data_IF_764294877180
#
_entry.id   IF_764294877180
#
_cell.length_a   1.000
_cell.length_b   1.000
_cell.length_c   1.000
_cell.angle_alpha   90.00
_cell.angle_beta   90.00
_cell.angle_gamma   90.00
#
_symmetry.space_group_name_H-M   'P 1'
#
loop_
_entity.id
_entity.type
_entity.pdbx_description
1 polymer ?
#
# COMPACT_ATOMS: atom_id res chain seq x y z
N UNK A 1 11.94 -46.69 -31.21
CA UNK A 1 10.76 -46.44 -31.24
C UNK A 1 10.48 -44.67 -30.89
N UNK A 2 10.25 -43.83 -31.51
CA UNK A 2 9.98 -42.75 -31.34
C UNK A 2 9.26 -41.73 -30.01
N UNK A 3 10.01 -40.59 -29.76
CA UNK A 3 10.07 -40.34 -28.78
C UNK A 3 8.67 -39.29 -28.64
N UNK A 4 8.00 -39.20 -29.24
CA UNK A 4 6.86 -38.14 -30.15
C UNK A 4 5.22 -39.25 -30.00
N UNK A 5 5.24 -39.88 -29.71
CA UNK A 5 3.70 -40.72 -29.24
C UNK A 5 3.32 -40.17 -27.90
N UNK A 6 2.46 -39.15 -28.64
CA UNK A 6 0.93 -39.02 -27.36
C UNK A 6 1.12 -38.19 -26.14
N UNK A 7 0.84 -37.19 -26.12
CA UNK A 7 0.57 -36.32 -25.53
C UNK A 7 -1.04 -36.14 -26.06
N UNK A 8 -1.73 -37.26 -25.56
CA UNK A 8 -3.38 -36.81 -25.61
C UNK A 8 -3.51 -35.55 -25.61
N UNK A 9 -4.77 -35.19 -26.85
CA UNK A 9 -5.73 -34.34 -26.73
C UNK A 9 -6.23 -33.40 -25.48
N UNK A 10 -6.04 -34.37 -24.89
CA UNK A 10 -6.78 -34.52 -23.49
C UNK A 10 -5.73 -33.41 -22.54
N UNK A 11 -4.39 -34.47 -22.41
CA UNK A 11 -3.24 -33.56 -21.75
C UNK A 11 -3.19 -32.03 -22.21
N UNK A 12 -3.26 -31.86 -23.33
CA UNK A 12 -2.85 -30.65 -23.40
C UNK A 12 -4.22 -29.53 -23.08
N UNK A 13 -5.64 -30.33 -23.22
CA UNK A 13 -6.72 -29.67 -23.00
C UNK A 13 -6.65 -29.68 -20.76
N UNK A 14 -6.24 -30.29 -20.47
CA UNK A 14 -6.00 -30.23 -19.33
C UNK A 14 -4.98 -29.36 -18.60
N UNK A 15 -3.93 -29.32 -19.06
CA UNK A 15 -2.65 -28.59 -18.74
C UNK A 15 -2.91 -26.95 -19.30
N UNK A 16 -3.83 -26.44 -20.20
CA UNK A 16 -5.02 -25.05 -20.53
C UNK A 16 -5.97 -24.57 -19.59
N UNK A 17 -6.37 -25.94 -19.16
CA UNK A 17 -7.34 -25.29 -17.90
C UNK A 17 -6.68 -25.65 -16.83
N UNK A 18 -5.46 -25.58 -16.10
CA UNK A 18 -4.67 -25.75 -15.04
C UNK A 18 -4.03 -24.11 -15.67
N UNK A 19 -3.32 -24.20 -16.69
CA UNK A 19 -2.98 -22.80 -16.73
C UNK A 19 -4.13 -21.42 -16.50
N UNK A 20 -5.04 -21.82 -17.14
CA UNK A 20 -6.17 -20.67 -16.92
C UNK A 20 -6.81 -20.41 -15.28
N UNK A 21 -6.58 -21.47 -14.33
CA UNK A 21 -7.32 -21.51 -13.37
C UNK A 21 -5.80 -20.79 -12.52
N UNK A 22 -4.71 -20.88 -12.69
CA UNK A 22 -3.42 -20.07 -12.13
C UNK A 22 -3.58 -18.47 -12.35
N UNK A 23 -4.07 -18.47 -13.62
CA UNK A 23 -3.83 -16.91 -14.06
C UNK A 23 -5.31 -15.89 -13.17
N UNK A 24 -6.20 -16.87 -13.22
CA UNK A 24 -7.25 -16.48 -12.37
C UNK A 24 -7.24 -15.86 -10.90
N UNK A 25 -6.63 -17.27 -10.44
CA UNK A 25 -5.93 -16.74 -9.16
C UNK A 25 -4.80 -15.78 -8.55
N UNK A 26 -4.43 -15.23 -9.83
CA UNK A 26 -3.65 -14.21 -10.00
C UNK A 26 -3.76 -12.74 -10.38
N UNK A 27 -5.13 -12.60 -10.05
CA UNK A 27 -5.55 -11.02 -10.46
C UNK A 27 -4.73 -10.29 -9.47
N UNK A 28 -3.96 -9.62 -9.52
CA UNK A 28 -3.48 -8.56 -8.37
C UNK A 28 -4.84 -7.65 -8.31
N UNK A 29 -5.24 -7.45 -6.74
CA UNK A 29 -6.01 -6.89 -6.67
C UNK A 29 -5.77 -5.41 -7.65
N UNK A 30 -6.93 -5.02 -8.08
CA UNK A 30 -6.81 -3.36 -7.93
C UNK A 30 -6.19 -2.36 -7.33
N UNK A 31 -4.88 -1.90 -7.43
CA UNK A 31 -4.60 -1.07 -6.90
C UNK A 31 -5.78 0.04 -6.31
N UNK A 32 -6.23 -0.04 -4.85
CA UNK A 32 -6.96 1.08 -4.76
C UNK A 32 -5.98 2.27 -4.97
N UNK A 33 -6.83 3.30 -5.48
CA UNK A 33 -6.24 4.30 -5.86
C UNK A 33 -5.77 4.78 -3.73
N UNK A 34 -4.77 5.07 -4.13
CA UNK A 34 -3.82 5.49 -2.70
C UNK A 34 -5.24 7.02 -2.30
N UNK A 35 -5.31 6.63 -1.23
CA UNK A 35 -6.00 8.41 -0.61
C UNK A 35 -4.25 8.61 -0.45
N UNK A 36 -4.56 10.21 -0.67
CA UNK A 36 -3.51 11.17 -0.28
C UNK A 36 -4.43 12.04 0.73
N UNK A 37 -3.78 12.31 1.91
CA UNK A 37 -3.82 12.98 3.40
C UNK A 37 -2.96 13.70 3.45
N UNK A 38 -3.58 15.14 4.02
CA UNK A 38 -3.05 16.28 4.52
C UNK A 38 -2.37 15.65 5.97
N UNK A 39 -1.41 16.73 6.22
CA UNK A 39 -0.83 16.42 7.69
C UNK A 39 -2.11 16.63 8.91
N UNK A 40 -2.91 17.51 8.58
CA UNK A 40 -3.79 17.73 9.46
C UNK A 40 -4.58 16.21 9.87
N UNK A 41 -4.89 15.23 8.54
CA UNK A 41 -6.05 14.43 8.43
C UNK A 41 -5.06 13.17 9.03
N UNK A 42 -3.66 13.30 9.03
CA UNK A 42 -2.57 12.83 9.09
C UNK A 42 -2.80 12.60 10.93
N UNK A 43 -2.53 13.81 11.40
CA UNK A 43 -2.44 14.65 12.47
C UNK A 43 -3.88 13.75 13.32
N UNK A 44 -5.11 13.61 13.30
CA UNK A 44 -6.54 13.23 13.38
C UNK A 44 -6.17 11.72 13.02
N UNK A 45 -5.81 10.90 12.66
CA UNK A 45 -5.87 9.60 12.05
C UNK A 45 -5.12 8.69 13.38
N UNK A 46 -3.71 9.06 12.99
CA UNK A 46 -2.27 8.82 14.27
C UNK A 46 -3.14 9.85 15.32
N UNK A 47 -3.79 10.45 15.86
CA UNK A 47 -3.67 11.01 17.44
C UNK A 47 -2.57 12.00 17.54
N UNK A 48 -1.33 11.88 16.57
CA UNK A 48 -0.51 12.83 16.94
C UNK A 48 -1.02 14.38 16.65
N UNK A 49 -0.06 15.19 16.98
CA UNK A 49 0.76 16.54 16.76
C UNK A 49 0.68 16.80 15.44
N UNK A 50 0.16 17.82 14.97
CA UNK A 50 0.63 18.34 13.29
C UNK A 50 2.20 18.59 13.45
N UNK A 51 2.76 19.20 14.49
CA UNK A 51 3.82 19.14 14.56
C UNK A 51 4.75 18.12 14.49
N UNK A 52 4.35 17.23 14.96
CA UNK A 52 5.16 15.90 15.06
C UNK A 52 5.15 15.02 14.13
N UNK A 53 3.67 15.26 13.18
CA UNK A 53 4.01 14.95 11.80
C UNK A 53 4.79 15.47 10.83
N UNK A 54 4.75 16.77 10.98
CA UNK A 54 5.82 17.59 9.85
C UNK A 54 6.74 17.08 10.34
N UNK A 55 7.65 16.82 11.82
CA UNK A 55 8.87 16.89 11.92
C UNK A 55 9.03 15.08 11.30
N UNK A 56 8.46 14.28 11.15
CA UNK A 56 8.32 13.00 10.87
C UNK A 56 8.57 13.39 8.67
N UNK A 57 8.27 14.41 8.32
CA UNK A 57 8.48 14.64 7.22
C UNK A 57 10.03 15.29 7.18
N UNK A 58 10.09 15.91 7.93
CA UNK A 58 11.52 16.88 7.72
C UNK A 58 12.65 16.35 8.34
N UNK A 59 12.71 15.91 9.52
CA UNK A 59 13.63 15.37 10.41
C UNK A 59 13.84 14.02 10.27
N UNK A 60 12.60 12.59 10.12
CA UNK A 60 12.66 11.64 10.37
C UNK A 60 12.37 10.96 11.60
N UNK A 61 12.25 9.99 11.56
CA UNK A 61 12.15 9.33 12.76
C UNK A 61 13.22 8.16 12.77
N UNK A 62 13.56 7.75 14.13
CA UNK A 62 14.39 6.18 13.88
C UNK A 62 13.47 4.95 13.72
N UNK A 63 13.24 4.53 13.44
CA UNK A 63 12.46 2.48 13.44
C UNK A 63 13.07 2.12 14.70
N UNK A 64 12.17 0.72 14.92
CA UNK A 64 12.76 -0.30 15.86
C UNK A 64 14.25 -0.50 15.66
N UNK A 65 14.65 -0.67 14.54
CA UNK A 65 15.80 -0.85 14.07
C UNK A 65 16.80 -0.24 14.38
N UNK A 66 17.19 1.03 14.83
CA UNK A 66 17.51 2.21 15.05
C UNK A 66 18.15 3.23 13.48
N UNK A 67 17.26 2.56 12.35
CA UNK A 67 17.54 3.21 11.08
C UNK A 67 16.53 4.90 11.17
N UNK A 68 16.94 5.87 10.51
CA UNK A 68 16.62 6.78 10.74
C UNK A 68 15.55 6.91 9.58
N UNK A 69 14.39 6.44 9.27
CA UNK A 69 13.28 6.67 8.50
C UNK A 69 12.77 7.85 8.36
N UNK A 70 11.91 8.47 7.09
CA UNK A 70 11.50 9.90 6.63
C UNK A 70 10.04 9.41 6.33
N UNK A 71 8.80 10.29 6.83
CA UNK A 71 7.72 10.02 6.10
C UNK A 71 7.74 10.63 4.57
N UNK A 72 7.16 9.75 3.85
CA UNK A 72 7.27 9.61 2.16
C UNK A 72 6.01 11.17 2.13
N UNK A 73 6.13 12.22 1.46
CA UNK A 73 5.65 12.99 1.14
C UNK A 73 5.43 13.39 -0.35
N UNK A 74 4.33 13.84 -1.09
CA UNK A 74 4.27 14.40 -2.32
C UNK A 74 3.44 15.81 -2.21
N UNK A 75 4.36 17.19 -2.64
CA UNK A 75 3.65 18.77 -3.01
C UNK A 75 3.46 18.54 -4.28
N UNK A 76 1.92 18.41 -4.28
CA UNK A 76 1.28 19.25 -5.31
C UNK A 76 0.74 20.62 -5.71
N UNK A 77 0.82 21.33 -4.61
CA UNK A 77 1.25 22.65 -4.48
C UNK A 77 2.25 23.20 -3.59
N UNK A 78 2.65 24.43 -3.28
CA UNK A 78 3.71 24.65 -3.12
C UNK A 78 3.39 24.94 -1.25
N UNK A 79 4.40 24.43 -0.49
CA UNK A 79 4.00 24.49 1.41
C UNK A 79 3.20 23.61 1.31
N UNK A 80 2.09 22.30 0.42
CA UNK A 80 1.13 21.93 1.10
C UNK A 80 1.59 20.07 0.85
N UNK A 81 2.18 19.70 1.68
CA UNK A 81 2.55 18.01 1.49
C UNK A 81 1.30 17.26 1.76
N UNK A 82 0.96 16.49 0.84
CA UNK A 82 0.42 15.73 0.55
C UNK A 82 0.89 13.66 0.72
N UNK A 83 -0.09 13.10 1.82
CA UNK A 83 0.84 11.96 2.40
C UNK A 83 -0.07 11.01 1.97
N UNK A 84 1.02 10.26 0.68
CA UNK A 84 0.26 9.02 0.44
C UNK A 84 -0.31 7.62 1.79
N UNK A 85 -1.30 7.42 1.73
CA UNK A 85 -1.82 6.29 2.38
C UNK A 85 -1.14 5.12 3.10
N UNK A 86 -0.93 4.59 1.96
CA UNK A 86 0.65 3.55 1.99
C UNK A 86 1.62 4.07 2.46
N UNK A 87 2.06 4.93 2.46
CA UNK A 87 3.62 5.56 3.23
C UNK A 87 3.30 5.87 4.34
N UNK A 88 2.30 6.28 5.05
CA UNK A 88 1.77 6.07 6.38
C UNK A 88 2.14 5.02 7.18
N UNK A 89 0.92 4.13 6.70
CA UNK A 89 1.35 2.72 7.01
C UNK A 89 2.96 1.82 7.04
N UNK A 90 3.20 2.04 6.24
CA UNK A 90 4.69 1.31 6.24
C UNK A 90 5.40 2.31 6.98
N UNK A 91 5.47 3.76 6.89
CA UNK A 91 6.27 4.41 8.22
C UNK A 91 5.50 3.73 9.76
N UNK A 92 4.36 3.95 9.72
CA UNK A 92 3.63 3.40 11.16
C UNK A 92 4.31 2.02 11.60
N UNK A 93 4.08 0.96 10.57
CA UNK A 93 4.85 -0.39 10.64
C UNK A 93 6.29 -0.08 11.42
N UNK A 94 7.13 0.41 10.61
CA UNK A 94 8.26 0.83 11.07
C UNK A 94 8.82 1.12 12.43
N UNK A 95 7.69 1.97 12.86
CA UNK A 95 7.88 2.68 13.92
C UNK A 95 6.85 2.07 15.32
N UNK A 96 6.32 1.42 15.54
CA UNK A 96 5.30 0.28 15.98
C UNK A 96 4.07 1.04 16.53
N UNK A 97 3.59 2.21 15.92
CA UNK A 97 2.38 2.68 16.29
C UNK A 97 0.79 1.85 15.62
N UNK A 98 0.20 1.54 15.72
CA UNK A 98 -1.20 0.82 15.43
C UNK A 98 -1.50 1.55 14.47
N UNK A 99 -1.35 0.96 13.26
CA UNK A 99 -1.96 1.37 11.83
C UNK A 99 -3.29 1.01 11.49
N UNK A 100 -3.89 -0.27 12.10
CA UNK A 100 -5.36 -0.84 12.34
C UNK A 100 -6.53 0.18 11.82
N UNK A 101 -6.16 1.70 12.58
CA UNK A 101 -7.34 2.36 12.55
C UNK A 101 -7.24 2.88 10.87
N UNK A 102 -5.72 2.94 9.66
CA UNK A 102 -5.42 3.74 9.01
C UNK A 102 -5.82 2.31 7.80
N UNK A 103 -5.89 1.19 7.92
CA UNK A 103 -6.38 -0.22 6.87
C UNK A 103 -8.07 0.18 6.77
N UNK A 104 -8.66 0.93 7.08
CA UNK A 104 -10.13 0.71 7.29
C UNK A 104 -10.46 2.09 5.93
N UNK A 105 -11.52 2.25 5.08
CA UNK A 105 -11.05 2.93 3.57
C UNK A 105 -11.89 4.02 4.58
N UNK A 106 -12.00 5.65 4.32
CA UNK A 106 -12.21 6.70 5.00
C UNK A 106 -13.80 6.61 4.35
N UNK A 107 -14.93 6.48 5.21
CA UNK A 107 -16.17 7.37 4.67
C UNK A 107 -16.07 7.89 3.93
N UNK A 108 -17.20 7.81 3.00
CA UNK A 108 -17.42 8.15 1.48
C UNK A 108 -17.16 10.13 1.98
N UNK A 109 -16.43 10.89 1.45
CA UNK A 109 -16.34 12.11 1.60
C UNK A 109 -17.86 13.20 0.68
N UNK A 110 -18.91 12.97 1.43
CA UNK A 110 -19.86 13.33 0.83
C UNK A 110 -19.62 15.54 0.38
N UNK A 111 -19.13 15.54 -0.57
CA UNK A 111 -18.88 16.75 -1.13
C UNK A 111 -20.17 17.89 -0.48
N UNK A 112 -20.23 18.23 0.33
CA UNK A 112 -20.77 19.43 0.75
C UNK A 112 -20.56 20.62 -0.17
#
# INVERSE_FOLDING_TARGET
MNANDIATKGDLEALLLKMQQLLQTTLPAPALPDDYLTIDEVAELTRFNRKTVAKWISEGKYDQRGKLIHLFTLEFAPGKPHIPRSALIAFGQAIGFDTKQLTQPPPLRLAS
#
